data_IF_156365564520
#
_entry.id   IF_156365564520
#
_cell.length_a   1.000
_cell.length_b   1.000
_cell.length_c   1.000
_cell.angle_alpha   90.00
_cell.angle_beta   90.00
_cell.angle_gamma   90.00
#
_symmetry.space_group_name_H-M   'P 1'
#
loop_
_entity.id
_entity.type
_entity.pdbx_description
1 polymer ?
#
# COMPACT_ATOMS: atom_id res chain seq x y z
N UNK A 1 2.47 2.02 -4.78
CA UNK A 1 3.60 1.87 -3.03
C UNK A 1 3.53 0.56 -2.58
N UNK A 2 3.44 0.04 -1.08
CA UNK A 2 2.72 -1.05 -0.49
C UNK A 2 2.57 -0.32 1.01
N UNK A 3 1.85 -1.52 1.42
CA UNK A 3 1.29 -1.75 2.96
C UNK A 3 2.46 -1.36 3.41
N UNK A 4 3.92 -1.84 3.08
CA UNK A 4 5.26 -1.50 3.87
C UNK A 4 5.85 -0.09 4.32
N UNK A 5 4.90 0.55 3.25
CA UNK A 5 5.33 2.34 3.34
C UNK A 5 4.45 2.75 4.41
N UNK A 6 3.59 2.27 5.35
CA UNK A 6 3.19 2.65 6.30
C UNK A 6 3.72 3.34 7.55
N UNK A 7 4.64 2.22 8.01
CA UNK A 7 5.27 1.99 9.05
C UNK A 7 6.99 1.47 8.95
N UNK A 8 7.82 2.09 9.14
CA UNK A 8 9.35 1.59 9.41
C UNK A 8 9.03 -0.35 9.88
N UNK A 9 9.92 -1.00 9.59
CA UNK A 9 10.43 -1.94 9.83
C UNK A 9 11.55 -2.56 9.85
N UNK A 10 12.19 -3.10 10.82
CA UNK A 10 13.43 -3.32 11.74
C UNK A 10 14.74 -4.50 10.43
N UNK A 11 13.69 -5.38 9.90
CA UNK A 11 14.05 -5.92 8.82
C UNK A 11 14.52 -5.33 7.38
N UNK A 12 13.69 -4.70 6.84
CA UNK A 12 14.06 -3.97 5.40
C UNK A 12 13.68 -2.30 5.36
N UNK A 13 14.72 -1.51 6.63
CA UNK A 13 14.01 0.12 7.22
C UNK A 13 14.16 0.30 5.60
N UNK A 14 15.06 0.60 4.62
CA UNK A 14 15.11 1.23 3.75
C UNK A 14 14.19 1.14 2.47
N UNK A 15 13.80 -0.22 2.52
CA UNK A 15 12.07 -0.64 1.63
C UNK A 15 11.39 -0.24 2.17
N UNK A 16 11.20 -0.31 3.31
CA UNK A 16 9.67 0.21 3.59
C UNK A 16 9.65 2.12 3.71
N UNK A 17 11.29 2.86 3.47
CA UNK A 17 11.52 4.24 2.95
C UNK A 17 10.83 4.11 1.93
N UNK A 18 11.12 3.64 0.96
CA UNK A 18 10.89 4.14 -0.42
C UNK A 18 9.50 3.76 -0.69
N UNK A 19 9.10 2.50 -0.17
CA UNK A 19 7.66 2.76 -0.12
C UNK A 19 6.91 3.81 0.49
N UNK A 20 7.26 4.41 1.91
CA UNK A 20 6.58 5.57 2.34
C UNK A 20 7.15 6.76 1.41
N UNK A 21 8.02 6.96 0.40
CA UNK A 21 8.04 8.36 -0.36
C UNK A 21 7.15 8.37 -1.63
N UNK A 22 7.05 6.88 -1.88
CA UNK A 22 5.91 6.74 -2.75
C UNK A 22 4.83 7.34 -2.28
N UNK A 23 4.13 6.91 -1.05
CA UNK A 23 3.17 7.17 -0.76
C UNK A 23 2.54 8.83 -0.71
N UNK A 24 3.72 9.65 -0.06
CA UNK A 24 3.58 11.20 0.47
C UNK A 24 3.96 11.71 -0.89
N UNK A 25 4.92 11.16 -2.14
CA UNK A 25 4.79 11.52 -3.08
C UNK A 25 3.79 11.53 -4.19
N UNK A 26 2.35 10.52 -4.18
CA UNK A 26 1.64 10.22 -4.70
C UNK A 26 0.43 11.12 -4.48
N UNK A 27 0.45 10.91 -3.04
CA UNK A 27 -0.21 12.26 -2.28
C UNK A 27 -0.11 13.89 -2.41
N UNK A 28 1.38 14.29 -3.33
CA UNK A 28 1.56 15.93 -3.28
C UNK A 28 1.33 15.62 -4.76
N UNK A 29 1.44 14.47 -5.79
CA UNK A 29 0.71 14.70 -7.25
C UNK A 29 -0.76 14.83 -6.81
N UNK A 30 -1.62 14.09 -6.20
CA UNK A 30 -3.13 14.00 -6.45
C UNK A 30 -3.29 15.69 -5.63
N UNK A 31 -2.76 16.56 -5.16
CA UNK A 31 -3.14 17.88 -4.84
C UNK A 31 -2.98 18.57 -6.19
N UNK A 32 -1.99 18.40 -6.48
CA UNK A 32 -1.27 19.19 -7.73
C UNK A 32 -2.61 18.82 -8.54
N UNK A 33 -3.17 17.94 -9.23
CA UNK A 33 -3.80 17.41 -10.57
C UNK A 33 -5.05 18.34 -9.92
N UNK A 34 -5.52 17.93 -8.66
CA UNK A 34 -6.93 18.59 -8.25
C UNK A 34 -6.54 20.61 -8.22
N UNK A 35 -5.49 20.96 -7.72
CA UNK A 35 -5.66 22.67 -7.69
C UNK A 35 -5.44 23.15 -9.22
N UNK A 36 -4.93 22.61 -9.89
CA UNK A 36 -4.71 22.76 -11.22
C UNK A 36 -6.28 22.19 -12.12
N UNK A 37 -7.48 22.00 -12.06
CA UNK A 37 -8.61 21.31 -11.99
C UNK A 37 -8.52 20.18 -13.38
N UNK A 38 -7.66 19.33 -13.32
CA UNK A 38 -6.83 18.47 -13.89
C UNK A 38 -8.15 17.44 -13.78
N UNK A 39 -8.60 16.47 -15.04
CA UNK A 39 -9.29 15.28 -15.03
C UNK A 39 -8.83 14.02 -14.69
N UNK A 40 -7.23 14.23 -14.15
CA UNK A 40 -6.58 12.84 -14.13
C UNK A 40 -6.95 12.21 -12.62
N UNK A 41 -6.98 10.94 -12.67
CA UNK A 41 -6.69 10.63 -11.53
C UNK A 41 -5.47 10.02 -10.98
N UNK A 42 -4.89 10.36 -9.62
CA UNK A 42 -3.96 9.37 -9.22
C UNK A 42 -3.69 8.06 -8.09
N UNK A 43 -3.86 7.28 -8.80
CA UNK A 43 -4.07 6.18 -7.84
C UNK A 43 -2.91 4.97 -6.99
N UNK A 44 -2.72 5.53 -5.84
CA UNK A 44 -1.71 4.64 -4.91
C UNK A 44 -2.68 3.31 -4.41
N UNK A 45 -1.71 2.72 -5.34
CA UNK A 45 -2.21 1.21 -4.91
C UNK A 45 -1.01 0.60 -4.21
N UNK A 46 -1.37 -0.34 -3.12
CA UNK A 46 -0.65 -0.85 -1.83
C UNK A 46 -1.26 -2.24 -1.87
N UNK A 47 -0.64 -2.90 -2.13
CA UNK A 47 -0.56 -4.37 -1.77
C UNK A 47 -0.03 -4.64 -0.77
N UNK A 48 -0.99 -5.92 -0.15
CA UNK A 48 0.01 -6.52 1.13
C UNK A 48 0.86 -7.75 -0.07
N UNK A 49 0.21 -8.81 0.57
CA UNK A 49 1.64 -9.98 -0.03
C UNK A 49 0.56 -10.77 -1.04
N UNK A 50 1.06 -10.58 -2.29
CA UNK A 50 0.73 -11.23 -3.56
C UNK A 50 1.65 -12.47 -4.34
N UNK A 51 1.23 -13.41 -4.10
CA UNK A 51 1.90 -14.38 -4.66
C UNK A 51 2.68 -14.41 -6.01
N UNK A 52 3.68 -13.74 -5.93
CA UNK A 52 4.94 -13.68 -6.88
C UNK A 52 6.18 -14.25 -6.29
N UNK A 53 7.22 -13.55 -6.82
CA UNK A 53 8.63 -14.40 -6.77
C UNK A 53 9.06 -13.47 -5.75
N UNK A 54 8.67 -12.55 -5.46
CA UNK A 54 9.69 -11.45 -4.36
C UNK A 54 8.48 -11.96 -2.43
N UNK A 55 7.35 -12.35 -3.14
CA UNK A 55 6.38 -12.99 -2.13
C UNK A 55 6.85 -14.60 -1.24
N UNK A 56 8.04 -14.52 -0.80
CA UNK A 56 8.36 -15.70 -0.26
C UNK A 56 8.74 -15.88 1.30
N UNK A 57 8.56 -16.82 1.81
CA UNK A 57 9.21 -17.22 3.16
C UNK A 57 7.89 -17.72 4.13
N UNK A 58 8.34 -17.89 5.39
CA UNK A 58 7.59 -17.78 6.21
C UNK A 58 6.74 -16.78 7.04
N UNK A 59 5.72 -16.46 7.52
CA UNK A 59 4.18 -15.67 8.08
C UNK A 59 3.69 -14.92 7.19
N UNK A 60 3.69 -15.17 5.84
CA UNK A 60 2.97 -14.94 5.16
C UNK A 60 1.40 -15.33 5.03
N UNK A 61 0.28 -14.11 4.97
CA UNK A 61 -0.78 -14.47 5.58
C UNK A 61 -1.77 -13.56 4.20
N UNK A 62 -2.75 -13.72 4.17
CA UNK A 62 -3.93 -12.88 2.69
C UNK A 62 -3.04 -13.08 1.81
N UNK A 63 -2.18 -13.98 1.58
CA UNK A 63 -1.47 -13.62 0.35
C UNK A 63 -2.75 -13.77 -1.10
N UNK A 64 -2.93 -12.57 -1.86
CA UNK A 64 -3.60 -13.00 -3.31
C UNK A 64 -2.90 -13.51 -4.10
N UNK A 65 -3.44 -14.06 -4.85
CA UNK A 65 -3.34 -14.55 -6.25
C UNK A 65 -2.73 -13.23 -7.35
N UNK A 66 -1.89 -13.38 -8.41
CA UNK A 66 -1.38 -12.10 -9.33
C UNK A 66 -2.90 -12.22 -10.19
N UNK A 67 -4.07 -12.75 -10.43
CA UNK A 67 -4.77 -12.86 -11.15
C UNK A 67 -6.05 -11.74 -9.97
N UNK A 68 -5.73 -12.39 -9.02
CA UNK A 68 -6.89 -11.57 -7.98
C UNK A 68 -6.46 -9.91 -8.06
N UNK A 69 -5.32 -9.81 -7.69
CA UNK A 69 -4.38 -8.58 -7.49
C UNK A 69 -5.00 -7.61 -8.91
N UNK A 70 -4.41 -8.18 -9.66
CA UNK A 70 -5.12 -7.69 -11.12
C UNK A 70 -6.15 -6.92 -11.42
N UNK A 71 -6.90 -8.18 -10.97
CA UNK A 71 -8.78 -7.72 -11.12
C UNK A 71 -9.13 -6.56 -9.78
N UNK A 72 -8.84 -6.73 -9.09
CA UNK A 72 -8.98 -5.35 -8.07
C UNK A 72 -8.62 -4.23 -7.93
N UNK A 73 -6.98 -4.15 -9.03
CA UNK A 73 -6.47 -2.86 -9.33
C UNK A 73 -7.24 -2.73 -10.54
N UNK A 74 -7.38 -3.09 -11.37
CA UNK A 74 -8.46 -2.60 -12.87
C UNK A 74 -9.52 -2.50 -12.46
N UNK A 75 -10.35 -3.25 -11.53
CA UNK A 75 -11.45 -2.09 -10.46
C UNK A 75 -11.36 -0.99 -9.75
N UNK A 76 -10.52 -0.65 -8.96
CA UNK A 76 -10.08 0.25 -8.67
C UNK A 76 -9.47 1.34 -9.68
N UNK A 77 -9.09 1.09 -10.90
CA UNK A 77 -8.51 2.48 -11.45
C UNK A 77 -9.96 3.03 -12.34
N UNK A 78 -11.11 2.07 -12.71
CA UNK A 78 -12.29 1.96 -13.69
C UNK A 78 -13.47 2.97 -12.65
N UNK A 79 -13.33 2.67 -10.99
CA UNK A 79 -14.03 3.64 -10.02
C UNK A 79 -13.22 4.95 -9.60
N UNK A 80 -12.04 4.91 -10.65
CA UNK A 80 -11.21 6.31 -10.16
C UNK A 80 -11.00 6.48 -8.55
N UNK A 81 -10.50 5.05 -8.22
CA UNK A 81 -10.41 5.06 -6.74
C UNK A 81 -8.97 5.63 -6.07
N UNK A 82 -8.81 6.81 -5.61
CA UNK A 82 -7.47 7.31 -5.06
C UNK A 82 -6.37 6.86 -4.48
N UNK A 83 -7.01 5.90 -3.44
CA UNK A 83 -6.27 5.04 -2.19
C UNK A 83 -7.06 3.30 -2.83
N UNK A 84 -5.79 2.50 -2.76
CA UNK A 84 -6.67 1.36 -2.77
C UNK A 84 -5.27 -0.11 -2.30
N UNK A 85 -6.25 -0.78 -1.27
CA UNK A 85 -5.46 -1.66 -0.64
C UNK A 85 -5.94 -3.23 -0.99
N UNK A 86 -5.03 -3.70 -1.26
CA UNK A 86 -5.01 -5.58 -2.32
C UNK A 86 -4.29 -6.33 -0.88
N UNK A 87 -5.26 -7.24 -0.40
CA UNK A 87 -6.70 -7.13 -0.71
C UNK A 87 -7.81 -6.31 0.22
N UNK A 88 -9.22 -5.88 0.19
CA UNK A 88 -9.28 -4.72 0.67
C UNK A 88 -9.65 -4.83 2.60
N UNK A 89 -9.23 -6.40 3.11
CA UNK A 89 -8.85 -6.54 4.42
C UNK A 89 -7.79 -5.65 4.69
N UNK A 90 -6.69 -5.72 3.82
CA UNK A 90 -5.42 -4.86 4.06
C UNK A 90 -5.49 -3.35 4.76
N UNK A 91 -6.62 -2.71 4.45
CA UNK A 91 -6.86 -1.62 5.26
C UNK A 91 -6.95 -1.61 6.61
N UNK A 92 -7.55 -2.68 7.19
CA UNK A 92 -7.58 -2.84 8.66
C UNK A 92 -6.33 -3.17 9.02
N UNK A 93 -4.92 -3.72 8.60
CA UNK A 93 -3.59 -3.88 9.14
C UNK A 93 -2.76 -2.25 8.55
N UNK A 94 -3.49 -1.73 7.66
CA UNK A 94 -2.92 -0.15 7.56
C UNK A 94 -3.20 0.76 8.51
N UNK A 95 -4.72 0.84 8.76
CA UNK A 95 -5.17 1.68 10.41
C UNK A 95 -4.40 1.55 11.54
N UNK A 96 -4.28 -0.31 11.85
CA UNK A 96 -3.53 -0.49 12.98
C UNK A 96 -2.15 -0.06 12.61
N UNK A 97 -1.37 -0.06 12.08
CA UNK A 97 0.38 0.15 11.74
C UNK A 97 0.25 1.96 12.01
N UNK A 98 -1.13 2.69 11.76
CA UNK A 98 -0.80 4.15 11.83
C UNK A 98 -1.30 4.45 13.76
N UNK A 99 -1.63 3.31 13.77
CA UNK A 99 -1.72 3.50 15.21
C UNK A 99 -1.13 2.96 16.22
N UNK A 100 -0.37 2.03 16.15
CA UNK A 100 0.13 1.14 17.04
C UNK A 100 1.52 2.12 17.31
N UNK A 101 1.68 2.26 18.80
CA UNK A 101 3.06 2.86 19.58
C UNK A 101 4.01 1.89 18.88
N UNK A 102 5.39 2.90 19.42
CA UNK A 102 6.74 2.01 19.09
C UNK A 102 7.11 0.72 20.35
N UNK A 103 6.70 0.97 21.09
CA UNK A 103 6.79 -0.17 22.15
C UNK A 103 6.31 -1.46 21.65
N UNK A 104 5.35 -1.59 21.15
CA UNK A 104 4.53 -2.91 20.61
C UNK A 104 5.34 -2.75 19.01
N UNK A 105 5.36 -1.90 17.72
CA UNK A 105 5.95 -1.83 17.24
C UNK A 105 7.19 -2.17 16.77
N UNK A 106 8.01 -2.66 17.70
CA UNK A 106 9.51 -3.23 17.93
C UNK A 106 9.25 -4.76 17.92
N UNK A 107 8.22 -5.18 18.83
CA UNK A 107 7.88 -6.82 18.96
C UNK A 107 7.52 -7.22 17.58
N UNK A 108 6.97 -6.61 16.05
CA UNK A 108 6.19 -7.84 15.57
C UNK A 108 7.29 -7.76 13.88
#
# INVERSE_FOLDING_TARGET
SSIAGIRGNGIAPSYNATKAYQINYLEGLRINVKEYGSSITIADVRPGFVDTAMAKGEGLFWVASVQKAAEEIFEAIKQKRKVVYITKRWRLIALLLKVIPFSILKRV
#
